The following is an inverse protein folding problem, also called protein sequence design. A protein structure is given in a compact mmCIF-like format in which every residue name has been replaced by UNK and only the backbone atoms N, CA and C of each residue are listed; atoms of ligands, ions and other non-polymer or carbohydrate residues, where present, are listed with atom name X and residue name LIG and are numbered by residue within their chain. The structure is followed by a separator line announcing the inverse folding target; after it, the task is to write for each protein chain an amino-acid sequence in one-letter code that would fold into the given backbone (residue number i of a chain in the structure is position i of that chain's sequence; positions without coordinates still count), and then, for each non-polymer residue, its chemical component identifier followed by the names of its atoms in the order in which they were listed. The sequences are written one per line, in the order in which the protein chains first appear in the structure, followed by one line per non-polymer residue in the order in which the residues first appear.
data_IF_336757572849
#
_entry.id   IF_336757572849
#
_cell.length_a   1.000
_cell.length_b   1.000
_cell.length_c   1.000
_cell.angle_alpha   90.00
_cell.angle_beta   90.00
_cell.angle_gamma   90.00
#
_symmetry.space_group_name_H-M   'P 1'
#
loop_
_entity.id
_entity.type
_entity.pdbx_description
1 polymer ?
#
# COMPACT_ATOMS: atom_id res chain seq x y z
N UNK A 1 -22.67 13.65 9.74
CA UNK A 1 -22.27 15.26 10.36
C UNK A 1 -23.31 15.25 11.79
N UNK A 2 -22.85 15.50 12.37
CA UNK A 2 -23.89 16.23 13.73
C UNK A 2 -22.97 17.74 14.51
N UNK A 3 -24.48 18.12 14.42
CA UNK A 3 -23.93 19.60 15.73
C UNK A 3 -24.89 19.72 16.39
N UNK A 4 -24.74 20.63 17.50
CA UNK A 4 -25.46 21.11 18.23
C UNK A 4 -25.28 22.69 18.65
N UNK A 5 -26.90 23.60 18.79
CA UNK A 5 -26.90 24.34 19.54
C UNK A 5 -27.32 24.31 20.81
N UNK A 6 -26.82 25.62 22.01
CA UNK A 6 -27.02 25.17 23.43
C UNK A 6 -29.06 24.80 23.33
N UNK A 7 -29.65 23.95 24.13
CA UNK A 7 -30.91 23.24 24.19
C UNK A 7 -31.61 24.05 25.24
N UNK A 8 -32.67 24.75 24.48
CA UNK A 8 -33.28 25.27 26.09
C UNK A 8 -33.50 25.06 27.09
N UNK A 9 -33.09 26.17 28.11
CA UNK A 9 -33.35 25.35 29.81
C UNK A 9 -32.26 24.51 30.42
N UNK A 10 -31.11 24.69 29.38
CA UNK A 10 -29.86 24.17 29.96
C UNK A 10 -28.96 25.36 30.74
N UNK A 11 -28.06 25.04 31.40
CA UNK A 11 -27.44 26.27 31.66
C UNK A 11 -26.35 26.89 30.85
N UNK A 12 -25.44 27.48 30.81
CA UNK A 12 -24.38 28.18 29.92
C UNK A 12 -23.12 26.84 30.24
N UNK A 13 -22.85 26.47 31.50
CA UNK A 13 -21.77 24.92 31.31
C UNK A 13 -22.56 23.49 31.43
N UNK A 14 -22.37 22.90 30.49
CA UNK A 14 -23.64 21.39 30.61
C UNK A 14 -22.31 20.91 29.90
N UNK A 15 -22.87 19.13 29.82
CA UNK A 15 -22.29 18.33 29.43
C UNK A 15 -23.28 17.46 28.60
N UNK A 16 -22.77 16.89 27.51
CA UNK A 16 -23.49 15.80 26.65
C UNK A 16 -22.77 14.60 26.18
N UNK A 17 -23.37 13.40 26.54
CA UNK A 17 -23.38 12.21 25.82
C UNK A 17 -23.73 12.04 24.31
N UNK A 18 -23.50 11.90 23.31
CA UNK A 18 -24.17 10.99 22.20
C UNK A 18 -23.94 10.22 21.97
N UNK A 19 -24.65 8.65 21.93
CA UNK A 19 -24.62 7.78 21.21
C UNK A 19 -24.97 6.90 20.11
N UNK A 20 -24.14 6.08 19.35
CA UNK A 20 -24.90 5.47 18.59
C UNK A 20 -24.21 4.46 17.64
N UNK A 21 -24.75 3.44 16.83
CA UNK A 21 -24.08 2.29 16.52
C UNK A 21 -24.08 2.63 14.91
N UNK A 22 -23.17 2.70 14.38
CA UNK A 22 -23.14 3.37 12.79
C UNK A 22 -22.19 2.07 11.99
N UNK A 23 -22.54 1.46 11.30
CA UNK A 23 -22.03 0.85 9.88
C UNK A 23 -20.64 1.50 9.16
N UNK A 24 -19.22 1.27 9.12
CA UNK A 24 -18.60 2.00 8.63
C UNK A 24 -17.69 1.08 8.03
N UNK A 25 -17.89 1.31 6.25
CA UNK A 25 -17.03 0.01 5.15
C UNK A 25 -15.78 0.33 6.00
N UNK A 26 -14.94 -0.41 5.62
CA UNK A 26 -12.80 -0.77 5.70
C UNK A 26 -12.52 0.28 4.86
N UNK A 27 -12.20 1.56 5.92
CA UNK A 27 -10.98 2.73 5.18
C UNK A 27 -10.51 3.85 6.45
N UNK A 28 -9.89 4.20 5.50
CA UNK A 28 -9.22 5.76 6.95
C UNK A 28 -10.50 6.47 6.42
N UNK A 29 -10.77 7.03 7.82
CA UNK A 29 -11.30 8.56 7.84
C UNK A 29 -10.65 9.57 8.66
N UNK A 30 -10.69 11.05 8.02
CA UNK A 30 -10.38 11.79 9.04
C UNK A 30 -11.26 12.47 9.75
N UNK A 31 -11.47 12.61 10.68
CA UNK A 31 -12.37 12.84 11.79
C UNK A 31 -11.84 14.23 12.47
N UNK A 32 -13.15 15.15 12.24
CA UNK A 32 -12.90 16.83 12.65
C UNK A 32 -14.23 16.69 13.46
N UNK A 33 -13.44 17.45 14.79
CA UNK A 33 -14.64 18.36 16.00
C UNK A 33 -13.95 19.67 16.18
N UNK A 34 -14.84 20.24 15.83
CA UNK A 34 -15.08 21.95 16.32
C UNK A 34 -15.65 21.90 17.56
N UNK A 35 -14.58 22.37 18.83
CA UNK A 35 -15.71 22.42 19.88
C UNK A 35 -14.57 23.47 20.70
N UNK A 36 -15.76 23.97 21.14
CA UNK A 36 -15.36 25.04 22.90
C UNK A 36 -15.96 24.21 24.34
N UNK A 37 -14.68 24.04 24.91
CA UNK A 37 -14.88 23.21 25.95
C UNK A 37 -14.19 21.93 25.67
N UNK A 38 -14.51 20.67 26.12
CA UNK A 38 -13.58 19.53 26.26
C UNK A 38 -14.51 18.42 25.04
N UNK A 39 -13.61 17.55 24.53
CA UNK A 39 -14.07 16.76 23.70
C UNK A 39 -13.94 15.24 23.66
N UNK A 40 -14.58 14.37 24.23
CA UNK A 40 -13.51 13.07 24.13
C UNK A 40 -14.75 12.17 22.76
N UNK A 41 -14.01 11.20 21.89
CA UNK A 41 -14.51 10.54 21.00
C UNK A 41 -13.84 9.06 21.13
N UNK A 42 -14.85 8.15 21.39
CA UNK A 42 -14.83 6.40 21.24
C UNK A 42 -15.43 6.27 20.36
N UNK A 43 -14.67 4.85 19.30
CA UNK A 43 -15.52 4.19 18.44
C UNK A 43 -15.16 2.87 19.58
N UNK A 44 -15.89 2.00 19.60
CA UNK A 44 -16.27 1.22 20.71
C UNK A 44 -16.17 1.65 22.07
N UNK A 45 -15.10 0.88 22.49
CA UNK A 45 -14.30 0.88 23.73
C UNK A 45 -13.11 2.25 23.76
N UNK A 46 -12.73 1.88 22.10
CA UNK A 46 -11.46 2.62 22.21
C UNK A 46 -11.17 4.38 21.96
N UNK A 47 -10.52 5.11 23.01
CA UNK A 47 -10.39 6.29 22.59
C UNK A 47 -9.76 6.99 21.44
N UNK A 48 -10.38 7.90 20.74
CA UNK A 48 -10.16 7.90 19.18
C UNK A 48 -9.57 9.46 19.23
N UNK A 49 -10.14 10.15 19.73
CA UNK A 49 -9.67 11.77 20.22
C UNK A 49 -9.91 12.30 21.30
N UNK A 50 -8.79 12.42 22.15
CA UNK A 50 -8.74 13.20 23.60
C UNK A 50 -8.79 14.48 23.68
N UNK A 51 -9.65 15.67 23.81
CA UNK A 51 -9.30 16.68 23.84
C UNK A 51 -10.26 17.36 25.24
N UNK A 52 -10.10 17.03 26.45
CA UNK A 52 -10.61 17.23 27.48
C UNK A 52 -10.60 18.72 28.07
N UNK A 53 -10.02 19.33 27.81
CA UNK A 53 -9.37 20.70 27.83
C UNK A 53 -9.99 21.77 27.97
N UNK A 54 -10.25 22.74 29.02
CA UNK A 54 -10.97 23.90 29.35
C UNK A 54 -10.44 24.87 28.22
N UNK A 55 -11.36 25.40 27.41
CA UNK A 55 -10.40 26.76 26.31
C UNK A 55 -11.54 27.11 25.51
N UNK A 56 -10.91 28.20 24.41
CA UNK A 56 -11.79 28.80 23.72
C UNK A 56 -12.30 27.03 22.07
N UNK A 57 -13.05 27.75 21.25
CA UNK A 57 -13.24 27.25 20.41
C UNK A 57 -12.26 26.59 19.56
N UNK A 58 -11.72 25.29 19.65
CA UNK A 58 -10.54 24.96 18.88
C UNK A 58 -11.24 23.73 18.08
N UNK A 59 -10.71 23.14 16.55
CA UNK A 59 -10.69 22.24 15.75
C UNK A 59 -9.62 21.23 16.23
N UNK A 60 -10.25 19.84 16.68
CA UNK A 60 -9.40 19.07 16.48
C UNK A 60 -9.36 18.18 15.55
N UNK A 61 -8.06 17.41 14.83
CA UNK A 61 -8.13 16.47 13.33
C UNK A 61 -7.57 15.61 14.42
N UNK A 62 -8.49 14.20 13.69
CA UNK A 62 -7.18 12.85 13.59
C UNK A 62 -7.80 11.54 12.79
N UNK A 63 -6.43 11.01 12.53
CA UNK A 63 -7.15 9.62 11.38
C UNK A 63 -7.24 8.65 12.08
N UNK A 64 -8.47 7.93 11.90
CA UNK A 64 -8.25 6.44 11.81
C UNK A 64 -8.41 5.33 10.74
N UNK A 65 -8.11 4.29 11.00
CA UNK A 65 -8.24 3.18 10.37
C UNK A 65 -9.26 2.64 10.40
N UNK A 66 -10.45 1.78 9.94
CA UNK A 66 -11.34 0.83 10.28
C UNK A 66 -11.58 -0.08 9.49
N UNK A 67 -11.93 -0.83 10.15
CA UNK A 67 -12.29 -2.62 9.17
C UNK A 67 -14.01 -2.38 8.82
N UNK A 68 -14.39 -2.84 8.17
CA UNK A 68 -15.82 -3.09 7.84
C UNK A 68 -16.58 -4.28 8.63
N UNK A 69 -17.26 -2.77 9.80
CA UNK A 69 -18.02 -2.92 10.95
C UNK A 69 -18.82 -2.63 11.22
N UNK A 70 -20.03 -2.84 12.24
CA UNK A 70 -20.62 -1.82 13.12
C UNK A 70 -19.84 -1.10 14.09
N UNK A 71 -19.64 -0.07 14.55
CA UNK A 71 -18.87 0.88 15.29
C UNK A 71 -19.75 1.46 16.16
N UNK A 72 -19.95 1.10 17.65
CA UNK A 72 -20.48 2.16 18.85
C UNK A 72 -19.92 3.09 18.96
N UNK A 73 -20.17 4.29 18.51
CA UNK A 73 -19.86 5.67 18.46
C UNK A 73 -20.30 6.38 19.75
N UNK A 74 -19.20 6.89 20.35
CA UNK A 74 -19.76 7.73 21.59
C UNK A 74 -18.87 8.66 21.67
N UNK A 75 -19.60 10.56 21.55
CA UNK A 75 -18.98 11.09 22.24
C UNK A 75 -19.44 11.91 23.31
N UNK A 76 -18.27 12.28 24.19
CA UNK A 76 -18.71 12.95 25.24
C UNK A 76 -17.98 14.23 25.01
N UNK A 77 -19.00 15.72 25.08
CA UNK A 77 -18.51 16.66 25.27
C UNK A 77 -18.97 17.87 26.88
N UNK A 78 -18.31 18.42 27.38
CA UNK A 78 -18.56 19.64 27.86
C UNK A 78 -18.25 21.10 27.62
N UNK A 79 -19.55 21.84 27.38
CA UNK A 79 -19.69 23.40 27.27
C UNK A 79 -18.94 23.81 28.32
N UNK A 80 -17.77 25.19 27.95
CA UNK A 80 -17.59 26.01 28.92
C UNK A 80 -18.77 27.67 28.58
N UNK A 81 -18.56 28.68 29.44
CA UNK A 81 -19.90 29.81 28.92
C UNK A 81 -19.29 30.66 27.51
N UNK A 82 -20.17 31.14 26.79
CA UNK A 82 -20.23 31.59 26.01
C UNK A 82 -20.91 30.61 24.93
N UNK A 83 -20.99 31.03 23.11
CA UNK A 83 -21.52 30.34 22.12
C UNK A 83 -21.51 29.31 22.22
N UNK A 84 -22.89 28.28 21.97
CA UNK A 84 -22.42 26.75 22.16
C UNK A 84 -22.49 26.31 20.72
N UNK A 85 -20.88 25.75 20.40
CA UNK A 85 -20.66 25.34 19.15
C UNK A 85 -20.02 24.15 19.16
N UNK A 86 -20.48 22.85 18.98
CA UNK A 86 -19.88 21.61 18.55
C UNK A 86 -20.51 21.17 17.36
N UNK A 87 -19.67 21.14 16.34
CA UNK A 87 -19.45 20.46 14.87
C UNK A 87 -18.62 18.87 15.06
N UNK A 88 -19.31 18.19 14.53
CA UNK A 88 -18.23 17.01 14.17
C UNK A 88 -18.77 15.97 12.67
N UNK A 89 -17.63 16.17 12.25
CA UNK A 89 -17.73 15.13 10.81
C UNK A 89 -16.77 14.47 10.11
N UNK A 90 -16.58 13.32 9.50
CA UNK A 90 -15.75 12.63 9.30
C UNK A 90 -16.16 12.72 7.71
N UNK A 91 -14.49 11.80 7.09
CA UNK A 91 -14.54 12.38 5.77
C UNK A 91 -13.88 10.99 5.47
N UNK A 92 -14.38 10.35 4.70
CA UNK A 92 -13.14 8.91 4.11
C UNK A 92 -12.08 10.07 3.50
N UNK A 93 -10.77 9.55 4.11
CA UNK A 93 -9.23 9.15 3.53
C UNK A 93 -9.14 8.83 2.14
N UNK A 94 -8.72 9.30 1.22
CA UNK A 94 -9.20 8.35 -0.73
C UNK A 94 -9.74 8.78 -1.03
N UNK A 95 -9.56 8.66 -2.64
CA UNK A 95 -11.10 8.37 -3.23
C UNK A 95 -11.36 7.09 -3.75
N UNK A 96 -12.54 6.45 -2.95
CA UNK A 96 -12.79 5.10 -2.39
C UNK A 96 -13.22 5.09 -3.81
N UNK A 97 -14.14 5.71 -4.96
CA UNK A 97 -14.39 5.61 -6.09
C UNK A 97 -13.41 5.86 -7.02
N UNK A 98 -13.34 4.71 -8.41
CA UNK A 98 -12.77 4.70 -9.47
C UNK A 98 -12.78 6.10 -10.18
N UNK A 99 -11.85 7.37 -10.59
CA UNK A 99 -12.15 8.03 -11.75
C UNK A 99 -12.45 7.41 -13.01
N UNK A 100 -13.38 7.11 -13.79
CA UNK A 100 -13.11 6.60 -15.11
C UNK A 100 -13.11 7.39 -15.97
N UNK A 101 -12.39 7.51 -16.95
CA UNK A 101 -12.30 8.77 -17.96
C UNK A 101 -12.18 7.60 -19.43
N UNK A 102 -13.24 8.20 -20.21
CA UNK A 102 -13.50 7.70 -21.44
C UNK A 102 -12.76 8.23 -22.62
N UNK A 103 -12.45 7.29 -23.96
CA UNK A 103 -12.04 8.05 -25.02
C UNK A 103 -12.30 7.43 -25.65
N UNK A 104 -11.92 7.99 -27.42
CA UNK A 104 -13.01 7.89 -28.79
C UNK A 104 -12.22 7.14 -29.42
N UNK A 105 -10.92 6.76 -28.95
CA UNK A 105 -10.02 5.87 -29.90
C UNK A 105 -9.16 4.76 -29.10
N UNK A 106 -8.54 3.66 -28.93
CA UNK A 106 -8.50 2.87 -28.82
C UNK A 106 -7.16 2.78 -27.86
N UNK A 107 -6.32 3.94 -27.92
CA UNK A 107 -4.67 4.52 -27.13
C UNK A 107 -4.86 5.36 -26.44
N UNK A 108 -5.85 5.43 -25.59
CA UNK A 108 -6.32 6.71 -24.67
C UNK A 108 -5.34 8.05 -24.47
N UNK A 109 -5.54 8.68 -26.21
CA UNK A 109 -5.26 9.74 -26.52
C UNK A 109 -6.11 10.55 -26.62
N UNK A 110 -5.39 11.84 -26.56
CA UNK A 110 -6.19 13.14 -27.22
C UNK A 110 -7.31 13.59 -26.28
N UNK A 111 -8.71 14.53 -26.40
CA UNK A 111 -9.41 14.70 -25.61
C UNK A 111 -10.32 13.86 -25.20
N UNK A 112 -10.53 13.49 -23.56
CA UNK A 112 -11.25 12.36 -23.17
C UNK A 112 -12.78 13.08 -23.59
N UNK A 113 -13.62 11.89 -24.18
CA UNK A 113 -15.28 12.47 -24.04
C UNK A 113 -16.52 12.44 -23.24
N UNK A 114 -15.63 11.66 -21.94
CA UNK A 114 -16.25 12.07 -20.71
C UNK A 114 -15.64 11.40 -19.58
N UNK A 115 -15.61 11.80 -18.35
CA UNK A 115 -15.18 11.53 -16.90
C UNK A 115 -16.45 11.00 -16.00
N UNK A 116 -16.59 10.15 -15.25
CA UNK A 116 -16.70 10.35 -14.62
C UNK A 116 -16.40 9.48 -12.80
N UNK A 117 -17.39 9.57 -11.84
CA UNK A 117 -17.08 8.80 -10.28
C UNK A 117 -17.99 6.88 -10.72
N UNK A 118 -17.47 6.04 -10.16
CA UNK A 118 -17.73 4.81 -10.43
C UNK A 118 -17.31 4.15 -8.96
N UNK A 119 -18.06 3.42 -8.17
CA UNK A 119 -17.88 2.55 -6.74
C UNK A 119 -16.62 1.41 -7.13
N UNK A 120 -17.25 0.68 -8.68
CA UNK A 120 -16.45 -0.68 -8.52
C UNK A 120 -16.16 -0.59 -10.03
N UNK A 121 -15.26 -1.63 -10.65
CA UNK A 121 -14.39 -1.99 -11.86
C UNK A 121 -14.84 -2.98 -12.04
N UNK A 122 -16.58 -3.11 -12.40
CA UNK A 122 -16.86 -4.42 -13.22
C UNK A 122 -18.04 -4.39 -13.75
N UNK A 123 -17.63 -3.98 -14.98
CA UNK A 123 -18.39 -3.32 -16.22
C UNK A 123 -18.92 -4.08 -17.08
N UNK A 124 -19.86 -4.36 -17.76
CA UNK A 124 -20.61 -4.99 -18.75
C UNK A 124 -21.26 -4.42 -19.65
N UNK A 125 -20.76 -3.99 -20.55
CA UNK A 125 -21.43 -3.23 -21.93
C UNK A 125 -22.10 -3.95 -22.86
N UNK A 126 -22.15 -5.25 -22.84
CA UNK A 126 -21.87 -6.60 -23.98
C UNK A 126 -21.63 -5.69 -25.28
N UNK A 127 -22.50 -5.25 -26.46
CA UNK A 127 -22.69 -4.96 -27.39
C UNK A 127 -22.65 -2.93 -27.62
N UNK A 128 -22.91 -2.87 -26.66
CA UNK A 128 -23.37 -1.26 -26.07
C UNK A 128 -22.53 0.02 -25.84
N UNK A 129 -22.62 1.05 -25.99
CA UNK A 129 -21.33 2.18 -25.94
C UNK A 129 -21.47 2.49 -24.37
N UNK A 130 -20.45 2.76 -23.62
CA UNK A 130 -20.43 2.71 -22.10
C UNK A 130 -20.57 4.16 -21.71
N UNK A 131 -20.67 5.14 -22.77
CA UNK A 131 -21.28 6.35 -22.24
C UNK A 131 -21.51 7.18 -23.03
N UNK A 132 -22.43 8.00 -23.27
CA UNK A 132 -23.39 8.90 -24.25
C UNK A 132 -22.22 9.61 -25.26
N UNK A 133 -21.84 9.66 -26.40
CA UNK A 133 -20.78 10.37 -27.07
C UNK A 133 -19.83 9.35 -28.08
N UNK A 134 -19.75 7.91 -26.88
CA UNK A 134 -19.07 6.70 -27.41
C UNK A 134 -19.25 5.76 -28.53
N UNK A 135 -18.54 5.10 -29.76
CA UNK A 135 -19.91 4.41 -30.05
C UNK A 135 -19.27 3.03 -29.47
N UNK A 136 -20.14 2.05 -29.86
CA UNK A 136 -20.15 0.69 -29.43
C UNK A 136 -18.83 0.08 -29.09
N UNK A 137 -17.66 0.61 -30.51
CA UNK A 137 -16.16 0.00 -30.57
C UNK A 137 -15.40 0.95 -30.59
N UNK A 138 -14.02 0.45 -30.69
CA UNK A 138 -13.51 1.58 -30.67
C UNK A 138 -12.88 2.46 -30.04
N UNK A 139 -13.58 2.08 -28.85
CA UNK A 139 -13.22 3.00 -27.18
C UNK A 139 -12.15 2.44 -26.28
N UNK A 140 -11.58 3.24 -25.93
CA UNK A 140 -10.59 3.15 -24.01
C UNK A 140 -11.06 3.80 -23.32
N UNK A 141 -11.13 3.55 -21.82
CA UNK A 141 -11.05 3.71 -20.52
C UNK A 141 -9.82 3.57 -19.71
N UNK A 142 -9.72 4.76 -18.87
CA UNK A 142 -8.91 4.53 -17.82
C UNK A 142 -9.54 4.80 -16.34
N UNK A 143 -9.58 3.95 -15.20
CA UNK A 143 -9.90 4.05 -14.42
C UNK A 143 -8.52 4.13 -13.34
N UNK A 144 -8.54 5.54 -12.66
CA UNK A 144 -7.91 5.81 -11.22
C UNK A 144 -8.44 5.69 -10.15
N UNK A 145 -7.77 4.90 -9.14
CA UNK A 145 -8.09 4.92 -7.91
C UNK A 145 -6.97 5.42 -6.92
N UNK A 146 -7.33 5.82 -5.67
CA UNK A 146 -6.07 5.28 -4.86
C UNK A 146 -6.57 5.01 -3.39
N UNK A 147 -6.04 4.40 -2.51
CA UNK A 147 -6.81 3.25 -1.44
C UNK A 147 -5.70 2.95 -0.62
N UNK A 148 -6.40 2.72 0.72
CA UNK A 148 -5.19 2.61 1.99
C UNK A 148 -5.43 1.24 1.95
N UNK A 149 -3.83 0.48 1.94
CA UNK A 149 -4.04 -1.07 1.78
C UNK A 149 -3.04 -1.54 3.38
N UNK A 150 -3.77 -2.50 3.91
CA UNK A 150 -2.66 -2.87 5.32
C UNK A 150 -1.57 -3.71 4.63
N UNK A 151 -0.04 -3.76 4.65
CA UNK A 151 0.88 -4.24 4.35
C UNK A 151 0.72 -5.99 4.11
N UNK A 152 1.11 -6.53 3.00
CA UNK A 152 0.73 -7.86 2.82
C UNK A 152 0.73 -8.28 1.55
N UNK A 153 0.22 -9.85 0.91
CA UNK A 153 0.97 -10.47 -0.61
C UNK A 153 -0.39 -10.16 -1.20
N UNK A 154 -0.92 -9.38 -1.72
CA UNK A 154 -2.29 -9.22 -2.93
C UNK A 154 -2.50 -10.14 -4.14
N UNK A 155 -3.40 -10.61 -4.32
CA UNK A 155 -3.55 -11.02 -5.52
C UNK A 155 -5.09 -10.28 -6.23
N UNK A 156 -4.66 -9.86 -7.23
CA UNK A 156 -5.19 -8.86 -8.66
C UNK A 156 -6.06 -9.95 -9.52
N UNK A 157 -7.09 -9.94 -9.33
CA UNK A 157 -7.83 -10.32 -10.80
C UNK A 157 -8.68 -9.92 -11.11
N UNK A 158 -8.29 -9.99 -12.92
CA UNK A 158 -8.91 -9.01 -13.62
C UNK A 158 -9.43 -9.85 -14.77
N UNK A 159 -10.76 -9.18 -15.21
CA UNK A 159 -11.55 -10.02 -16.38
C UNK A 159 -11.90 -8.83 -17.78
N UNK A 160 -11.56 -8.94 -18.52
CA UNK A 160 -11.33 -8.12 -19.82
C UNK A 160 -11.93 -8.74 -21.46
N UNK A 161 -13.02 -8.12 -22.09
CA UNK A 161 -12.72 -8.16 -23.41
C UNK A 161 -12.66 -6.71 -24.18
N UNK A 162 -11.55 -6.26 -24.83
CA UNK A 162 -10.62 -6.62 -25.62
C UNK A 162 -9.45 -6.68 -24.58
N UNK A 163 -9.00 -5.82 -24.34
CA UNK A 163 -7.04 -5.70 -23.80
C UNK A 163 -7.12 -4.89 -22.31
N UNK A 164 -6.61 -5.05 -21.68
CA UNK A 164 -6.47 -4.74 -20.33
C UNK A 164 -4.60 -4.24 -20.24
N UNK A 165 -4.28 -3.15 -19.10
CA UNK A 165 -3.14 -3.32 -18.57
C UNK A 165 -3.51 -2.51 -17.06
N UNK A 166 -3.46 -3.33 -16.02
CA UNK A 166 -3.53 -2.67 -14.48
C UNK A 166 -1.79 -2.29 -14.02
N UNK A 167 -1.70 -1.44 -13.41
CA UNK A 167 -0.95 -0.77 -12.30
C UNK A 167 -1.28 -0.67 -10.71
N UNK A 168 0.25 -1.20 -10.37
CA UNK A 168 0.13 -0.81 -9.36
C UNK A 168 1.01 0.12 -8.64
N UNK A 169 1.10 1.06 -8.44
CA UNK A 169 2.08 2.38 -7.73
C UNK A 169 3.09 2.73 -9.14
N UNK A 170 2.42 2.64 -9.90
CA UNK A 170 3.12 2.82 -11.49
C UNK A 170 4.10 1.63 -12.11
N UNK A 171 3.90 0.45 -11.30
CA UNK A 171 4.64 -1.13 -11.40
C UNK A 171 3.48 -1.84 -12.13
N UNK A 172 3.81 -1.57 -13.66
CA UNK A 172 3.17 -2.63 -14.58
C UNK A 172 2.87 -4.05 -14.30
N UNK A 173 1.35 -4.54 -13.99
CA UNK A 173 1.70 -6.15 -13.06
C UNK A 173 0.46 -6.91 -14.26
N UNK A 174 0.12 -6.79 -14.93
CA UNK A 174 -0.70 -7.03 -15.86
C UNK A 174 -0.68 -6.56 -17.36
N UNK A 175 0.01 -6.89 -18.16
CA UNK A 175 0.01 -6.30 -19.76
C UNK A 175 -0.56 -7.03 -20.89
N UNK A 176 -1.92 -6.75 -21.28
CA UNK A 176 -2.42 -7.83 -22.30
C UNK A 176 -3.24 -6.60 -23.28
N UNK A 177 -2.46 -5.63 -23.83
CA UNK A 177 -2.83 -4.86 -24.77
C UNK A 177 -2.75 -5.42 -26.01
N UNK A 178 -4.04 -5.91 -26.45
CA UNK A 178 -4.06 -7.17 -27.69
C UNK A 178 -5.67 -7.24 -27.84
N UNK A 179 -6.36 -7.37 -28.91
CA UNK A 179 -7.46 -7.97 -29.29
C UNK A 179 -8.13 -9.56 -28.91
N UNK A 180 -9.05 -9.92 -28.54
CA UNK A 180 -9.38 -10.89 -28.62
C UNK A 180 -10.62 -10.98 -27.59
N UNK A 181 -11.15 -12.18 -27.93
CA UNK A 181 -12.29 -12.50 -26.85
C UNK A 181 -11.94 -12.51 -25.29
N UNK A 182 -13.35 -12.45 -24.95
CA UNK A 182 -13.06 -12.08 -23.10
C UNK A 182 -12.31 -13.13 -22.53
N UNK A 183 -10.88 -12.96 -21.97
CA UNK A 183 -10.07 -13.08 -20.78
C UNK A 183 -9.93 -13.05 -19.51
N UNK A 184 -9.37 -13.88 -18.71
CA UNK A 184 -9.09 -13.08 -17.59
C UNK A 184 -7.43 -13.23 -17.08
N UNK A 185 -6.64 -12.22 -16.15
CA UNK A 185 -5.33 -12.79 -16.08
C UNK A 185 -5.52 -12.55 -14.17
N UNK A 186 -4.57 -12.92 -13.76
CA UNK A 186 -4.45 -12.63 -12.29
C UNK A 186 -2.74 -12.82 -12.07
N UNK A 187 -2.30 -11.79 -11.26
CA UNK A 187 -1.34 -11.24 -10.16
C UNK A 187 -1.17 -11.08 -9.24
N UNK A 188 0.40 -11.44 -8.66
CA UNK A 188 -0.04 -11.71 -7.37
C UNK A 188 1.37 -10.81 -6.87
N UNK A 189 1.31 -9.22 -5.79
CA UNK A 189 2.01 -8.31 -5.63
C UNK A 189 2.20 -8.42 -4.46
N UNK A 190 2.96 -8.15 -3.40
CA UNK A 190 3.20 -7.87 -1.92
C UNK A 190 3.48 -6.17 -1.81
N UNK A 191 2.71 -5.71 -1.28
CA UNK A 191 2.19 -4.23 -1.09
C UNK A 191 2.93 -3.84 0.82
N UNK A 192 3.97 -2.63 0.80
CA UNK A 192 3.61 -2.64 2.38
C UNK A 192 2.61 -1.85 2.70
N UNK A 193 2.54 -1.82 4.07
CA UNK A 193 1.15 -0.88 4.87
C UNK A 193 1.06 0.48 4.22
N UNK A 194 0.02 1.35 3.53
CA UNK A 194 -0.37 2.44 3.76
C UNK A 194 -1.27 2.54 2.32
N UNK A 195 -1.04 3.85 1.46
CA UNK A 195 -1.88 4.30 0.47
C UNK A 195 -0.98 4.10 -0.72
N UNK A 196 -1.92 3.58 -1.57
CA UNK A 196 -1.66 2.80 -3.20
C UNK A 196 -2.64 3.24 -4.30
N UNK A 197 -1.86 3.56 -5.47
CA UNK A 197 -2.35 3.95 -6.74
C UNK A 197 -2.32 2.83 -6.97
N UNK A 198 -4.34 2.36 -7.71
CA UNK A 198 -4.61 1.47 -8.60
C UNK A 198 -4.57 2.17 -9.95
N UNK A 199 -4.48 1.71 -11.29
CA UNK A 199 -4.62 2.09 -12.70
C UNK A 199 -5.04 1.14 -13.46
N UNK A 200 -6.25 1.32 -14.06
CA UNK A 200 -6.37 0.29 -15.13
C UNK A 200 -6.91 0.79 -16.77
N UNK A 201 -6.12 0.25 -17.26
CA UNK A 201 -6.39 0.82 -18.73
C UNK A 201 -6.92 0.03 -19.58
N UNK A 202 -7.89 -0.34 -20.20
CA UNK A 202 -8.60 -0.62 -21.36
C UNK A 202 -9.15 -0.23 -22.23
N UNK A 203 -8.93 -1.12 -23.59
CA UNK A 203 -9.94 -0.75 -24.82
C UNK A 203 -11.11 -2.07 -25.31
N UNK A 204 -11.96 -1.14 -25.66
CA UNK A 204 -12.34 -2.02 -26.79
C UNK A 204 -12.70 -1.77 -28.45
N UNK A 205 -12.08 -2.90 -28.84
CA UNK A 205 -11.96 -3.01 -30.61
C UNK A 205 -13.42 -3.39 -31.37
N UNK A 206 -13.88 -4.31 -31.12
CA UNK A 206 -15.55 -5.01 -31.83
C UNK A 206 -15.73 -5.54 -30.71
N UNK A 207 -17.06 -5.67 -30.74
CA UNK A 207 -18.02 -6.90 -30.34
C UNK A 207 -18.67 -6.52 -28.81
N UNK A 208 -18.02 -7.49 -27.81
CA UNK A 208 -18.74 -7.47 -26.48
C UNK A 208 -17.45 -6.42 -25.59
N UNK A 209 -18.02 -5.58 -24.67
CA UNK A 209 -17.55 -4.98 -24.06
C UNK A 209 -17.44 -5.14 -22.73
N UNK A 210 -16.14 -6.06 -22.24
CA UNK A 210 -16.32 -6.19 -20.39
C UNK A 210 -15.13 -5.65 -19.88
N UNK A 211 -15.55 -5.47 -18.60
CA UNK A 211 -13.59 -5.21 -18.05
C UNK A 211 -14.02 -5.05 -16.24
N UNK A 212 -13.39 -5.57 -15.84
CA UNK A 212 -13.59 -6.22 -14.11
C UNK A 212 -12.13 -6.23 -13.31
N UNK A 213 -12.45 -5.56 -12.06
CA UNK A 213 -11.20 -6.08 -11.22
C UNK A 213 -11.40 -5.96 -10.08
N UNK A 214 -11.01 -7.25 -9.30
CA UNK A 214 -11.10 -7.30 -7.98
C UNK A 214 -9.59 -7.65 -7.30
N UNK A 215 -9.41 -7.32 -6.34
CA UNK A 215 -8.59 -7.94 -5.35
C UNK A 215 -8.76 -8.54 -3.85
N UNK A 216 -7.48 -9.26 -3.38
CA UNK A 216 -7.43 -9.90 -1.90
C UNK A 216 -6.37 -10.22 -1.14
N UNK A 217 -6.34 -9.61 0.08
CA UNK A 217 -4.95 -9.85 0.61
C UNK A 217 -4.95 -11.10 0.66
N UNK A 218 -4.15 -11.89 0.91
CA UNK A 218 -3.45 -13.51 1.15
C UNK A 218 -2.93 -13.18 2.49
N UNK A 219 -2.90 -14.29 3.34
CA UNK A 219 -2.74 -14.52 4.72
C UNK A 219 -1.65 -15.14 4.59
N UNK A 220 -0.51 -15.32 3.74
CA UNK A 220 0.60 -15.66 3.43
C UNK A 220 1.40 -14.46 4.32
N UNK A 221 2.61 -15.18 5.17
CA UNK A 221 3.65 -14.05 6.04
C UNK A 221 4.98 -14.57 5.71
N UNK A 222 5.83 -13.34 6.03
CA UNK A 222 7.40 -13.72 5.84
C UNK A 222 8.05 -13.45 7.55
N UNK A 223 7.82 -14.42 8.10
CA UNK A 223 8.35 -14.41 9.32
C UNK A 223 9.65 -14.00 9.28
N UNK A 224 10.40 -14.79 8.25
CA UNK A 224 12.05 -14.40 8.08
C UNK A 224 12.31 -13.08 7.22
N UNK A 225 13.06 -13.72 6.33
CA UNK A 225 13.12 -12.79 5.22
C UNK A 225 12.15 -13.16 3.81
N UNK A 226 11.23 -12.21 3.60
CA UNK A 226 10.48 -12.16 1.94
C UNK A 226 11.89 -12.11 1.42
N UNK A 227 12.37 -12.85 0.57
CA UNK A 227 12.69 -13.10 -0.62
C UNK A 227 11.95 -12.61 -1.95
N UNK A 228 12.02 -11.80 -2.61
CA UNK A 228 11.81 -11.02 -4.14
C UNK A 228 12.78 -11.71 -5.29
N UNK A 229 12.25 -12.67 -6.02
CA UNK A 229 13.18 -13.17 -7.13
C UNK A 229 12.70 -12.37 -8.40
N UNK A 230 14.04 -11.78 -9.36
CA UNK A 230 13.42 -11.99 -10.43
C UNK A 230 14.19 -12.24 -11.52
N UNK A 231 13.71 -12.22 -12.70
CA UNK A 231 14.29 -13.10 -13.71
C UNK A 231 15.68 -11.51 -14.79
N UNK A 232 15.95 -11.03 -13.68
CA UNK A 232 16.88 -9.75 -14.59
C UNK A 232 17.79 -9.27 -13.31
N UNK A 233 18.55 -8.11 -13.82
CA UNK A 233 19.85 -7.78 -13.20
C UNK A 233 19.48 -6.61 -11.91
N UNK A 234 18.33 -6.58 -12.27
CA UNK A 234 17.83 -4.38 -11.73
C UNK A 234 16.51 -4.64 -11.10
N UNK A 235 16.32 -5.87 -10.76
CA UNK A 235 14.62 -5.73 -9.67
C UNK A 235 14.12 -5.26 -10.64
N UNK A 236 13.48 -5.21 -11.48
CA UNK A 236 12.72 -4.39 -12.60
C UNK A 236 11.36 -5.48 -12.75
N UNK A 237 10.44 -4.95 -12.99
CA UNK A 237 8.83 -5.68 -12.84
C UNK A 237 8.51 -6.30 -11.58
N UNK A 238 7.45 -7.21 -11.88
CA UNK A 238 7.13 -8.33 -10.94
C UNK A 238 8.19 -8.97 -10.83
N UNK A 239 8.41 -9.58 -9.11
CA UNK A 239 8.44 -10.33 -9.44
C UNK A 239 8.39 -12.22 -9.77
N UNK A 240 9.65 -12.78 -10.04
CA UNK A 240 8.76 -14.24 -10.83
C UNK A 240 8.23 -15.01 -9.47
N UNK A 241 9.03 -15.42 -8.14
CA UNK A 241 8.59 -15.89 -7.00
C UNK A 241 9.23 -14.96 -5.58
N UNK A 242 8.26 -15.30 -5.02
CA UNK A 242 8.12 -14.74 -3.32
C UNK A 242 9.16 -16.03 -2.59
N UNK A 243 9.15 -15.52 -1.78
CA UNK A 243 10.30 -16.98 -0.94
C UNK A 243 10.30 -16.28 0.78
N UNK A 244 9.45 -17.24 1.57
CA UNK A 244 10.05 -16.96 3.24
C UNK A 244 11.73 -17.65 3.45
N UNK A 245 12.66 -17.13 3.10
CA UNK A 245 14.40 -17.20 3.31
C UNK A 245 14.53 -17.44 5.08
N UNK A 246 14.98 -18.26 5.23
CA UNK A 246 15.90 -18.33 6.96
C UNK A 246 17.05 -16.99 6.69
N UNK A 247 17.77 -16.68 6.14
CA UNK A 247 18.80 -15.46 6.13
C UNK A 247 19.22 -15.63 4.41
N UNK A 248 19.53 -14.47 3.98
CA UNK A 248 20.48 -14.11 3.07
C UNK A 248 21.52 -14.82 3.07
N UNK A 249 21.38 -16.48 2.90
CA UNK A 249 22.79 -17.34 2.97
C UNK A 249 22.87 -18.13 1.77
N UNK A 250 22.98 -18.40 0.72
CA UNK A 250 22.97 -18.45 -0.35
C UNK A 250 24.18 -19.29 -1.01
N UNK A 251 24.56 -20.64 -1.65
CA UNK A 251 25.63 -20.68 -2.75
C UNK A 251 24.77 -21.45 -3.46
N UNK A 252 24.73 -21.18 -4.72
CA UNK A 252 23.69 -21.75 -5.58
C UNK A 252 24.81 -21.96 -6.74
N UNK A 253 26.19 -21.86 -6.38
CA UNK A 253 27.19 -22.05 -7.83
C UNK A 253 26.90 -22.08 -9.11
N UNK A 254 26.39 -22.87 -9.89
CA UNK A 254 26.16 -22.72 -11.39
C UNK A 254 24.22 -22.93 -11.90
N UNK A 255 23.83 -23.05 -10.36
CA UNK A 255 22.80 -23.41 -10.20
C UNK A 255 21.83 -22.52 -10.55
N UNK A 256 20.50 -22.54 -10.57
CA UNK A 256 19.24 -21.73 -10.42
C UNK A 256 18.68 -21.16 -8.95
N UNK A 257 18.41 -19.94 -8.78
CA UNK A 257 18.10 -19.74 -7.09
C UNK A 257 16.45 -20.19 -6.90
N UNK A 258 15.55 -20.32 -8.09
CA UNK A 258 14.43 -20.64 -7.99
C UNK A 258 13.48 -21.07 -9.42
N UNK A 259 12.55 -21.93 -9.42
CA UNK A 259 12.26 -22.25 -10.75
C UNK A 259 11.78 -20.68 -11.39
N UNK A 260 11.83 -20.99 -12.74
CA UNK A 260 10.89 -19.64 -13.30
C UNK A 260 12.49 -18.46 -13.69
N UNK A 261 13.42 -18.42 -12.59
CA UNK A 261 14.99 -17.93 -12.63
C UNK A 261 15.67 -18.45 -13.10
N UNK A 262 16.73 -17.77 -14.09
CA UNK A 262 17.81 -18.27 -14.98
C UNK A 262 19.01 -18.34 -14.09
N UNK A 263 20.43 -19.71 -14.52
CA UNK A 263 21.47 -19.94 -13.31
C UNK A 263 22.27 -18.57 -13.46
N UNK A 264 21.88 -17.35 -14.23
CA UNK A 264 22.61 -16.10 -14.42
C UNK A 264 21.36 -14.84 -14.63
N UNK A 265 22.04 -13.76 -14.62
CA UNK A 265 21.17 -12.62 -14.98
C UNK A 265 20.03 -12.80 -14.20
N UNK A 266 20.01 -12.82 -12.66
CA UNK A 266 18.85 -12.96 -11.85
C UNK A 266 19.20 -11.42 -10.81
N UNK A 267 18.42 -10.89 -10.36
CA UNK A 267 18.30 -10.29 -8.71
C UNK A 267 17.40 -10.84 -8.05
N UNK A 268 17.78 -10.50 -6.15
CA UNK A 268 16.90 -11.11 -5.55
C UNK A 268 17.17 -9.73 -4.59
N UNK A 269 15.54 -9.52 -3.96
CA UNK A 269 14.93 -8.23 -2.99
C UNK A 269 15.09 -9.03 -1.70
N UNK A 270 16.05 -8.81 -0.65
CA UNK A 270 15.48 -9.53 0.47
C UNK A 270 14.83 -7.99 1.64
N UNK A 271 14.06 -8.70 2.46
CA UNK A 271 13.55 -7.52 3.19
C UNK A 271 13.31 -8.52 4.46
N UNK A 272 13.17 -7.62 5.77
CA UNK A 272 12.93 -8.24 6.93
C UNK A 272 12.78 -7.01 7.77
N UNK A 273 11.81 -6.92 9.34
CA UNK A 273 11.78 -6.24 10.12
C UNK A 273 12.14 -7.55 11.13
N UNK A 274 13.18 -6.16 11.90
CA UNK A 274 13.86 -6.80 12.92
C UNK A 274 13.87 -6.14 14.60
N UNK A 275 13.56 -6.42 15.59
CA UNK A 275 13.73 -5.97 16.55
C UNK A 275 14.94 -6.12 17.16
N UNK A 276 15.86 -5.11 17.24
CA UNK A 276 17.40 -5.03 17.89
C UNK A 276 17.27 -4.72 19.63
N UNK A 277 18.28 -5.31 20.09
CA UNK A 277 18.57 -4.23 21.52
C UNK A 277 19.42 -3.29 21.27
N UNK A 278 19.28 -2.43 22.64
CA UNK A 278 20.23 -1.44 22.65
C UNK A 278 21.85 -2.25 22.34
N UNK A 279 22.66 -1.55 21.18
CA UNK A 279 24.04 -2.10 20.96
C UNK A 279 24.61 -1.40 20.10
N UNK A 280 25.48 -1.82 19.80
CA UNK A 280 27.13 -1.92 18.48
C UNK A 280 26.65 -3.42 17.74
N UNK A 281 26.02 -2.74 16.78
CA UNK A 281 25.91 -4.27 15.76
C UNK A 281 26.90 -4.13 14.56
N UNK A 282 27.05 -5.38 14.08
CA UNK A 282 28.43 -5.38 13.11
C UNK A 282 27.30 -6.05 11.72
N UNK A 283 26.81 -5.59 10.63
CA UNK A 283 26.80 -5.93 9.55
C UNK A 283 27.29 -6.49 8.89
N UNK A 284 27.51 -7.60 8.30
CA UNK A 284 28.33 -7.82 7.14
C UNK A 284 28.10 -8.90 5.72
N UNK A 285 28.44 -8.45 4.60
CA UNK A 285 28.13 -9.31 3.15
C UNK A 285 29.09 -9.38 2.32
N UNK A 286 28.83 -10.97 2.04
CA UNK A 286 30.00 -11.20 0.85
C UNK A 286 29.25 -11.68 -0.55
N UNK A 287 29.43 -11.50 -1.60
CA UNK A 287 28.48 -11.91 -2.30
C UNK A 287 29.37 -12.15 -3.81
N UNK A 288 29.07 -12.64 -4.80
CA UNK A 288 29.53 -12.46 -6.02
C UNK A 288 27.60 -13.08 -7.11
N UNK A 289 27.19 -11.54 -7.80
CA UNK A 289 28.18 -10.46 -8.21
C UNK A 289 27.82 -9.29 -6.83
N UNK A 290 26.84 -8.50 -7.65
CA UNK A 290 27.17 -7.43 -6.64
C UNK A 290 25.36 -7.66 -5.39
N UNK A 291 25.86 -6.80 -4.37
CA UNK A 291 25.18 -6.43 -3.56
C UNK A 291 24.49 -4.94 -3.04
N UNK A 292 23.63 -4.46 -2.32
CA UNK A 292 23.33 -3.21 -1.46
C UNK A 292 22.35 -3.53 0.11
N UNK A 293 22.88 -3.21 0.89
CA UNK A 293 22.06 -3.23 2.13
C UNK A 293 21.71 -2.00 2.50
N UNK A 294 20.23 -1.50 2.39
CA UNK A 294 19.67 -0.47 3.05
C UNK A 294 19.06 -0.99 4.92
N UNK A 295 19.17 0.15 5.97
CA UNK A 295 18.59 0.42 7.25
C UNK A 295 17.76 1.03 7.10
N UNK A 296 16.15 1.13 7.22
CA UNK A 296 15.54 2.73 7.43
C UNK A 296 15.44 3.15 6.11
N UNK A 297 15.65 2.01 4.87
CA UNK A 297 15.75 2.99 3.67
C UNK A 297 17.14 3.94 3.36
N UNK A 298 17.96 3.66 4.50
CA UNK A 298 19.53 4.10 4.17
C UNK A 298 19.79 3.46 3.71
N UNK A 299 21.01 3.67 2.54
CA UNK A 299 21.95 2.84 2.35
C UNK A 299 23.16 2.79 3.29
N UNK A 300 23.64 1.55 3.69
CA UNK A 300 24.74 1.65 4.41
C UNK A 300 25.83 0.61 3.54
N UNK A 301 25.70 -0.08 2.89
CA UNK A 301 26.92 -1.04 2.03
C UNK A 301 25.98 -0.78 0.72
N UNK A 302 27.30 -0.69 -0.42
CA UNK A 302 27.15 -0.40 -1.30
C UNK A 302 28.65 -0.99 -2.23
N UNK A 303 27.93 -1.99 -3.25
CA UNK A 303 28.83 -3.59 -4.33
C UNK A 303 28.25 -3.58 -4.78
N UNK A 304 27.48 -2.64 -5.57
CA UNK A 304 26.69 -2.92 -6.99
C UNK A 304 27.18 -2.90 -8.12
N UNK A 305 28.27 -1.87 -8.37
CA UNK A 305 29.01 -1.85 -9.48
C UNK A 305 30.33 -2.43 -9.67
N UNK A 306 30.54 -2.13 -8.41
CA UNK A 306 32.44 -3.31 -7.75
C UNK A 306 32.28 -4.26 -6.80
N UNK A 307 32.15 -5.67 -7.35
CA UNK A 307 31.99 -6.40 -6.52
C UNK A 307 33.14 -7.17 -6.13
N UNK A 308 33.29 -7.54 -4.88
CA UNK A 308 34.10 -8.36 -4.57
C UNK A 308 34.07 -10.05 -4.03
N UNK A 309 34.35 -10.93 -4.59
CA UNK A 309 33.79 -11.99 -3.93
C UNK A 309 34.28 -12.63 -2.72
N UNK A 310 35.77 -12.26 -2.44
CA UNK A 310 36.54 -12.66 -1.83
C UNK A 310 36.42 -11.90 0.08
N UNK A 311 35.96 -11.01 -0.14
CA UNK A 311 35.82 -10.28 1.17
C UNK A 311 34.50 -9.79 1.35
N UNK A 312 34.60 -10.27 3.36
CA UNK A 312 33.20 -9.49 3.65
C UNK A 312 33.38 -8.09 3.67
N UNK A 313 32.25 -7.22 3.38
CA UNK A 313 31.96 -6.16 3.52
C UNK A 313 31.20 -5.70 5.02
N UNK A 314 31.50 -4.74 5.51
CA UNK A 314 30.84 -4.73 7.11
C UNK A 314 30.88 -2.98 7.32
N UNK A 315 29.73 -2.93 7.73
CA UNK A 315 29.35 -1.42 8.63
C UNK A 315 29.15 -2.02 10.49
N UNK A 316 30.06 -0.84 11.09
CA UNK A 316 29.57 -1.18 12.37
C UNK A 316 28.07 0.04 12.55
N UNK A 317 27.33 -0.09 13.40
CA UNK A 317 25.86 1.05 13.72
C UNK A 317 25.51 1.14 15.44
N UNK A 318 25.09 1.45 15.56
CA UNK A 318 24.46 1.54 17.53
C UNK A 318 23.18 1.57 16.75
N UNK A 319 22.38 0.39 17.23
CA UNK A 319 20.50 0.14 16.47
C UNK A 319 20.27 0.04 17.95
N UNK A 320 18.72 -0.19 18.03
CA UNK A 320 17.93 -0.17 19.01
C UNK A 320 16.23 0.45 18.71
N UNK A 321 15.38 -1.17 18.74
CA UNK A 321 14.36 -1.47 18.60
C UNK A 321 14.07 -1.59 17.09
N UNK A 322 12.52 -1.32 16.42
CA UNK A 322 12.61 -1.77 15.58
C UNK A 322 13.38 -1.40 14.26
N UNK A 323 13.83 -2.03 13.27
CA UNK A 323 14.27 -1.81 11.66
C UNK A 323 13.93 -2.67 10.88
N UNK A 324 13.84 -1.90 9.56
CA UNK A 324 13.38 -2.74 8.26
C UNK A 324 14.97 -2.73 7.93
N UNK A 325 15.29 -3.92 7.43
CA UNK A 325 16.39 -4.46 6.54
C UNK A 325 16.31 -4.73 5.16
N UNK A 326 16.69 -4.25 4.23
CA UNK A 326 16.38 -4.37 2.35
C UNK A 326 17.97 -4.86 2.54
N UNK A 327 18.48 -6.39 1.80
CA UNK A 327 19.43 -6.85 1.14
C UNK A 327 19.15 -6.81 -0.48
N UNK A 328 19.52 -6.35 -1.54
CA UNK A 328 19.66 -6.30 -2.72
C UNK A 328 20.96 -7.20 -3.20
N UNK A 329 20.48 -7.98 -4.06
CA UNK A 329 21.76 -8.91 -4.97
C UNK A 329 21.52 -9.06 -6.69
N UNK A 330 22.28 -9.07 -6.80
CA UNK A 330 22.25 -9.51 -8.15
C UNK A 330 22.82 -10.56 -8.53
N UNK A 331 23.01 -11.77 -9.52
CA UNK A 331 24.39 -12.31 -10.59
C UNK A 331 23.93 -12.28 -11.43
N UNK A 332 25.29 -11.64 -12.82
CA UNK A 332 25.40 -11.38 -14.00
C UNK A 332 25.91 -12.72 -14.71
N UNK A 333 26.74 -13.56 -14.29
CA UNK A 333 27.16 -14.68 -15.06
C UNK A 333 27.82 -15.84 -13.69
N UNK A 334 28.00 -17.14 -14.13
CA UNK A 334 28.85 -17.93 -13.49
C UNK A 334 28.42 -18.33 -11.90
N UNK A 335 29.38 -18.37 -11.10
CA UNK A 335 28.71 -18.78 -9.70
C UNK A 335 28.12 -17.98 -8.75
N UNK A 336 26.41 -18.17 -8.64
CA UNK A 336 26.01 -16.89 -7.62
C UNK A 336 25.95 -17.40 -6.30
N UNK A 337 26.46 -16.30 -5.50
CA UNK A 337 26.62 -17.17 -3.80
C UNK A 337 26.73 -15.29 -3.20
N UNK A 338 26.06 -15.65 -1.75
CA UNK A 338 25.68 -14.68 -1.14
C UNK A 338 25.65 -15.39 0.64
N UNK A 339 26.51 -14.34 1.44
CA UNK A 339 26.55 -14.75 2.82
C UNK A 339 26.21 -13.58 3.51
N UNK A 340 25.62 -13.46 4.34
CA UNK A 340 24.45 -12.25 5.52
C UNK A 340 25.56 -12.84 6.65
N UNK A 341 25.67 -11.68 7.88
CA UNK A 341 25.99 -12.16 9.29
C UNK A 341 25.64 -10.36 10.14
N UNK A 342 24.32 -10.72 11.19
CA UNK A 342 24.46 -9.81 11.79
C UNK A 342 24.43 -10.05 13.22
N UNK A 343 25.75 -9.11 13.75
CA UNK A 343 26.00 -9.58 15.22
C UNK A 343 26.33 -8.49 15.68
N UNK A 344 25.92 -8.75 17.37
CA UNK A 344 25.94 -7.56 18.28
C UNK A 344 27.01 -7.30 19.08
N UNK A 345 27.97 -6.68 18.52
CA UNK A 345 29.21 -7.00 19.15
C UNK A 345 29.37 -5.86 20.79
N UNK A 346 28.47 -5.52 21.40
CA UNK A 346 28.11 -4.86 22.86
C UNK A 346 27.28 -4.30 23.03
N UNK A 347 27.53 -3.47 24.03
CA UNK A 347 26.67 -2.31 24.91
C UNK A 347 26.98 -1.02 23.97
N UNK A 348 26.12 -0.06 23.93
CA UNK A 348 26.13 1.37 23.45
C UNK A 348 27.10 1.80 24.69
N UNK A 349 27.97 2.31 24.38
CA UNK A 349 28.75 3.03 25.54
C UNK A 349 28.76 4.40 25.32
N UNK A 350 28.14 5.13 26.45
CA UNK A 350 27.90 6.60 26.64
C UNK A 350 29.22 7.19 27.29
N UNK A 351 29.79 8.16 26.52
CA UNK A 351 31.08 8.91 26.91
C UNK A 351 30.39 9.43 28.28
#
# INVERSE_FOLDING_TARGET
HWGLSRPAGLPETFGVRWQRNIALPARSYRLYVWSRGGVRVRLNDVIVLEDWQTGPLRLNEVSVSLADAIYTVVIDHYQIPGPADFHIWWEPQGNTEWTATYWANRDLSGTPVSSEQVETLAMDWNDGAPVAGLGRDNFSVRWERTVDLAGGLYRFDAGYDDGLRLYVDGLLLIDDWQTGVARTASAELWLEPGRHQLVVDYFEGLGQASASLSWQRLGQTFPNWRGEYFANTQLLGVPVQLRNDLAPDFDWGQGAPIAGVGPDTFSVRWSRRVSLEAGVYRLAIRADDGFRLYLDGVLVLDRWANPDQAAFHEVRLQLTGQHLLELLYYDQSFAANIAWELERLGPILTE
#
